data_IF_268137804728
#
_entry.id   IF_268137804728
#
_cell.length_a   1.000
_cell.length_b   1.000
_cell.length_c   1.000
_cell.angle_alpha   90.00
_cell.angle_beta   90.00
_cell.angle_gamma   90.00
#
_symmetry.space_group_name_H-M   'P 1'
#
loop_
_entity.id
_entity.type
_entity.pdbx_description
1 polymer ?
#
# COMPACT_ATOMS: atom_id res chain seq x y z
N UNK A 1 -4.86 34.73 57.70
CA UNK A 1 -4.76 33.54 57.53
C UNK A 1 -6.03 33.08 56.38
N UNK A 2 -5.59 33.67 54.69
CA UNK A 2 -6.47 33.57 53.84
C UNK A 2 -6.14 32.39 52.87
N UNK A 3 -7.28 31.31 52.91
CA UNK A 3 -6.42 30.15 51.70
C UNK A 3 -6.44 30.71 50.30
N UNK A 4 -5.93 30.81 49.58
CA UNK A 4 -6.51 31.29 48.30
C UNK A 4 -6.90 30.25 47.34
N UNK A 5 -7.59 29.51 47.15
CA UNK A 5 -7.62 27.99 46.47
C UNK A 5 -7.50 28.30 44.94
N UNK A 6 -6.29 28.16 44.50
CA UNK A 6 -6.34 28.32 43.13
C UNK A 6 -7.40 26.96 42.34
N UNK A 7 -8.45 27.48 41.41
CA UNK A 7 -9.04 26.82 40.86
C UNK A 7 -8.34 26.09 39.42
N UNK A 8 -7.61 25.02 39.65
CA UNK A 8 -6.98 24.44 38.31
C UNK A 8 -8.07 24.44 37.16
N UNK A 9 -8.29 25.37 35.94
CA UNK A 9 -8.90 24.79 34.80
C UNK A 9 -8.47 23.53 34.37
N UNK A 10 -9.89 23.22 34.63
CA UNK A 10 -9.70 21.53 34.08
C UNK A 10 -10.09 22.16 32.23
N UNK A 11 -8.81 21.66 31.82
CA UNK A 11 -8.52 22.27 30.12
C UNK A 11 -9.24 20.73 29.86
N UNK A 12 -10.70 20.92 29.04
CA UNK A 12 -11.38 20.04 28.59
C UNK A 12 -10.92 19.34 27.70
N UNK A 13 -10.93 17.65 27.78
CA UNK A 13 -10.02 16.85 26.51
C UNK A 13 -10.39 17.68 25.50
N UNK A 14 -9.33 18.12 25.06
CA UNK A 14 -9.87 18.67 23.25
C UNK A 14 -9.91 17.11 22.53
N UNK A 15 -11.38 17.05 21.95
CA UNK A 15 -11.56 16.00 21.13
C UNK A 15 -11.65 16.81 20.03
N UNK A 16 -10.97 15.58 19.31
CA UNK A 16 -11.14 15.24 17.66
C UNK A 16 -12.68 15.52 16.90
N UNK A 17 -12.72 16.19 16.48
CA UNK A 17 -14.07 17.06 15.49
C UNK A 17 -14.38 16.16 14.52
N UNK A 18 -15.60 14.74 14.50
CA UNK A 18 -15.99 14.50 13.58
C UNK A 18 -15.58 14.93 12.30
N UNK A 19 -15.04 15.86 11.76
CA UNK A 19 -14.88 16.93 10.54
C UNK A 19 -13.63 16.62 10.57
N UNK A 20 -12.42 16.63 11.84
CA UNK A 20 -11.05 16.79 11.57
C UNK A 20 -10.73 15.14 11.17
N UNK A 21 -11.62 13.80 11.61
CA UNK A 21 -11.36 12.82 11.47
C UNK A 21 -11.81 12.01 10.01
N UNK A 22 -12.56 13.07 9.42
CA UNK A 22 -12.73 12.78 7.60
C UNK A 22 -11.90 13.59 7.06
N UNK A 23 -11.61 14.57 7.40
CA UNK A 23 -10.24 14.98 6.90
C UNK A 23 -8.87 14.69 6.82
N UNK A 24 -8.69 14.15 7.81
CA UNK A 24 -7.67 12.80 7.67
C UNK A 24 -7.69 11.50 7.04
N UNK A 25 -9.09 11.00 7.61
CA UNK A 25 -9.58 9.98 6.18
C UNK A 25 -9.48 9.99 4.67
N UNK A 26 -10.13 11.59 4.56
CA UNK A 26 -10.13 11.83 2.86
C UNK A 26 -8.08 12.50 2.75
N UNK A 27 -7.68 12.58 3.57
CA UNK A 27 -6.40 12.96 3.25
C UNK A 27 -5.05 11.48 2.82
N UNK A 28 -5.96 10.58 3.67
CA UNK A 28 -5.01 8.99 3.83
C UNK A 28 -5.70 8.73 2.52
N UNK A 29 -6.78 9.02 2.10
CA UNK A 29 -7.38 7.64 0.48
C UNK A 29 -6.81 9.07 -0.39
N UNK A 30 -6.69 9.88 -0.49
CA UNK A 30 -6.45 10.25 -1.59
C UNK A 30 -5.21 10.44 -2.08
N UNK A 31 -3.89 10.67 -0.39
CA UNK A 31 -2.50 10.88 -1.31
C UNK A 31 -2.33 8.86 -1.26
N UNK A 32 -3.33 7.43 -0.59
CA UNK A 32 -2.70 6.36 -1.33
C UNK A 32 -2.96 5.84 -2.34
N UNK A 33 -4.24 6.64 -3.11
CA UNK A 33 -4.45 6.45 -4.21
C UNK A 33 -3.76 6.80 -5.47
N UNK A 34 -2.34 7.95 -4.80
CA UNK A 34 -1.49 7.77 -6.41
C UNK A 34 -0.94 6.84 -6.70
N UNK A 35 -0.71 5.62 -5.81
CA UNK A 35 0.08 4.51 -5.43
C UNK A 35 -0.38 3.76 -6.82
N UNK A 36 -1.34 4.13 -7.30
CA UNK A 36 -2.02 2.63 -7.87
C UNK A 36 -2.78 3.20 -9.46
N UNK A 37 -2.84 4.76 -9.24
CA UNK A 37 -3.32 5.02 -10.78
C UNK A 37 -2.43 4.31 -12.20
N UNK A 38 -1.46 4.52 -12.06
CA UNK A 38 -0.35 3.81 -12.83
C UNK A 38 -0.78 2.29 -13.25
N UNK A 39 -1.61 1.55 -12.51
CA UNK A 39 -1.48 0.09 -12.50
C UNK A 39 -2.71 -0.04 -13.84
N UNK A 40 -3.62 0.07 -13.63
CA UNK A 40 -4.37 0.65 -15.07
C UNK A 40 -3.93 1.16 -16.22
N UNK A 41 -3.42 1.84 -16.05
CA UNK A 41 -2.90 3.01 -16.97
C UNK A 41 -1.18 2.85 -17.55
N UNK A 42 -1.14 1.79 -17.47
CA UNK A 42 0.37 1.18 -17.80
C UNK A 42 0.18 1.17 -19.39
N UNK A 43 -0.43 0.34 -19.79
CA UNK A 43 -0.89 0.29 -21.15
C UNK A 43 -0.74 1.54 -21.87
N UNK A 44 -1.81 2.67 -21.50
CA UNK A 44 -2.19 3.74 -22.07
C UNK A 44 -0.58 4.80 -22.37
N UNK A 45 -0.16 4.49 -21.06
CA UNK A 45 1.35 5.65 -20.73
C UNK A 45 1.86 4.78 -21.76
N UNK A 46 2.91 3.47 -21.65
CA UNK A 46 3.31 3.19 -22.52
C UNK A 46 3.51 3.11 -23.84
N UNK A 47 2.07 2.93 -24.43
CA UNK A 47 2.15 3.54 -26.00
C UNK A 47 2.45 4.79 -26.14
N UNK A 48 1.69 5.42 -25.45
CA UNK A 48 1.82 6.92 -25.86
C UNK A 48 3.41 7.92 -25.09
N UNK A 49 4.03 7.32 -24.32
CA UNK A 49 5.55 7.93 -24.03
C UNK A 49 6.68 6.95 -25.18
N UNK A 50 6.40 5.64 -25.29
CA UNK A 50 7.08 4.98 -26.08
C UNK A 50 8.21 3.89 -25.26
N UNK A 51 6.96 3.34 -24.60
CA UNK A 51 7.97 2.64 -23.65
C UNK A 51 7.85 1.21 -24.16
N UNK A 52 9.40 0.58 -24.36
CA UNK A 52 9.38 -0.96 -24.72
C UNK A 52 8.17 -1.90 -23.51
N UNK A 53 7.64 -3.09 -24.43
CA UNK A 53 6.68 -3.66 -24.10
C UNK A 53 7.21 -4.50 -22.74
N UNK A 54 8.58 -4.76 -22.37
CA UNK A 54 9.02 -5.57 -21.20
C UNK A 54 9.48 -4.58 -19.99
N UNK A 55 9.44 -2.57 -20.35
CA UNK A 55 9.53 -1.95 -19.56
C UNK A 55 8.53 -1.56 -19.12
N UNK A 56 7.29 -1.80 -19.33
CA UNK A 56 5.64 -1.10 -19.21
C UNK A 56 5.51 -1.62 -17.84
N UNK A 57 6.20 -2.58 -16.85
CA UNK A 57 6.25 -2.72 -15.31
C UNK A 57 6.72 -1.67 -14.60
N UNK A 58 7.59 -1.08 -15.69
CA UNK A 58 8.72 -0.37 -14.39
C UNK A 58 7.47 1.39 -14.44
N UNK A 59 6.62 1.64 -14.79
CA UNK A 59 4.98 2.35 -14.39
C UNK A 59 4.78 2.77 -13.05
N UNK A 60 4.35 1.19 -12.47
CA UNK A 60 4.42 1.12 -11.11
C UNK A 60 5.53 0.33 -10.64
N UNK A 61 6.43 -0.08 -10.89
CA UNK A 61 7.87 0.04 -9.89
C UNK A 61 8.15 0.66 -9.29
N UNK A 62 8.38 1.89 -10.22
CA UNK A 62 9.47 3.36 -9.57
C UNK A 62 8.54 3.89 -8.60
N UNK A 63 6.72 3.84 -8.61
CA UNK A 63 6.09 3.98 -7.63
C UNK A 63 6.31 3.66 -6.12
N UNK A 64 6.52 2.56 -6.49
CA UNK A 64 7.16 1.64 -5.59
C UNK A 64 8.12 1.77 -4.58
N UNK A 65 8.89 1.54 -5.56
CA UNK A 65 10.51 2.23 -5.29
C UNK A 65 10.45 2.93 -4.00
N UNK A 66 10.04 4.50 -4.97
CA UNK A 66 10.11 5.59 -4.21
C UNK A 66 9.00 5.50 -2.86
N UNK A 67 7.92 4.83 -2.66
CA UNK A 67 7.03 4.41 -1.23
C UNK A 67 8.07 3.69 -0.27
N UNK A 68 8.82 2.54 -0.99
CA UNK A 68 9.67 1.81 0.01
C UNK A 68 10.69 2.48 0.63
N UNK A 69 11.18 3.79 -0.12
CA UNK A 69 12.36 4.74 0.02
C UNK A 69 12.16 5.35 1.49
N UNK A 70 10.27 6.03 0.60
CA UNK A 70 9.73 6.83 1.63
C UNK A 70 9.73 6.38 2.98
N UNK A 71 9.66 5.08 3.10
CA UNK A 71 9.01 4.47 4.41
C UNK A 71 10.44 4.01 5.25
N UNK A 72 11.22 4.17 4.69
CA UNK A 72 12.47 4.00 5.06
C UNK A 72 13.48 5.38 5.83
N UNK A 73 13.30 6.35 4.82
CA UNK A 73 13.86 7.45 4.53
C UNK A 73 13.65 8.75 5.37
N UNK A 74 11.97 8.40 5.15
CA UNK A 74 11.15 9.94 5.76
C UNK A 74 9.79 9.99 6.67
N UNK A 75 9.90 8.52 6.78
CA UNK A 75 8.88 8.55 7.88
C UNK A 75 9.40 8.38 9.16
N UNK A 76 10.53 8.51 9.26
CA UNK A 76 11.53 8.59 10.96
C UNK A 76 11.85 10.23 11.16
N UNK A 77 11.46 10.92 10.07
CA UNK A 77 11.07 12.05 10.19
C UNK A 77 10.24 12.69 11.34
N UNK A 78 9.02 11.99 10.81
CA UNK A 78 7.69 12.07 11.79
C UNK A 78 8.47 12.46 13.06
N UNK A 79 8.97 11.88 13.68
CA UNK A 79 9.50 11.44 15.09
C UNK A 79 10.28 12.40 15.47
N UNK A 80 11.28 13.17 14.71
CA UNK A 80 11.67 14.38 14.70
C UNK A 80 11.43 16.19 14.23
N UNK A 81 10.27 15.94 13.20
CA UNK A 81 9.74 17.16 12.24
C UNK A 81 8.79 17.19 13.06
N UNK A 82 8.16 18.88 12.66
CA UNK A 82 7.00 19.30 12.43
C UNK A 82 6.37 18.48 11.83
N UNK A 83 5.43 17.64 12.77
CA UNK A 83 4.14 16.88 11.70
C UNK A 83 3.58 17.42 10.77
N UNK A 84 3.07 18.68 11.24
CA UNK A 84 1.91 19.33 10.02
C UNK A 84 2.79 19.71 9.01
N UNK A 85 4.03 20.40 9.11
CA UNK A 85 5.32 21.31 7.85
C UNK A 85 5.67 19.35 7.43
N UNK A 86 5.55 18.77 7.78
CA UNK A 86 6.55 17.15 7.13
C UNK A 86 5.14 17.17 6.03
N UNK A 87 3.77 16.87 6.40
CA UNK A 87 2.71 16.34 6.13
C UNK A 87 2.68 17.43 4.37
N UNK A 88 2.71 18.58 4.99
CA UNK A 88 2.26 19.76 4.25
C UNK A 88 3.36 19.50 2.93
N UNK A 89 4.39 19.52 3.30
CA UNK A 89 5.56 19.37 2.12
C UNK A 89 5.48 18.38 1.37
N UNK A 90 5.30 17.23 2.27
CA UNK A 90 5.44 15.92 1.05
C UNK A 90 4.08 15.59 0.57
N UNK A 91 2.32 16.37 0.57
CA UNK A 91 2.03 16.43 -0.33
C UNK A 91 1.67 17.48 -1.29
N UNK A 92 2.86 18.46 -0.83
CA UNK A 92 3.29 19.52 -2.37
C UNK A 92 4.02 19.02 -2.87
N UNK A 93 5.15 18.19 -1.94
CA UNK A 93 5.63 17.67 -3.46
C UNK A 93 5.29 16.38 -4.85
N UNK A 94 4.25 15.63 -3.85
CA UNK A 94 3.07 15.07 -4.39
C UNK A 94 2.28 15.99 -5.58
N UNK A 95 1.92 16.36 -5.20
CA UNK A 95 1.16 17.58 -6.25
C UNK A 95 2.14 18.13 -7.52
N UNK A 96 3.51 18.37 -7.39
CA UNK A 96 4.22 18.82 -8.40
C UNK A 96 4.85 17.55 -9.08
N UNK A 97 5.05 16.70 -8.12
CA UNK A 97 5.19 15.07 -9.22
C UNK A 97 4.31 14.79 -10.04
N UNK A 98 2.76 14.62 -9.00
CA UNK A 98 1.87 14.27 -10.34
C UNK A 98 1.61 15.53 -11.55
N UNK A 99 2.21 16.54 -11.45
CA UNK A 99 1.92 17.45 -12.51
C UNK A 99 2.92 17.11 -13.50
N UNK A 100 4.33 16.92 -12.96
CA UNK A 100 5.53 16.26 -13.47
C UNK A 100 4.84 14.91 -14.32
N UNK A 101 4.49 14.02 -13.86
CA UNK A 101 4.23 12.75 -14.59
C UNK A 101 3.04 13.03 -15.66
N UNK A 102 1.68 14.16 -15.99
CA UNK A 102 0.81 14.63 -16.27
C UNK A 102 2.01 15.34 -17.79
N UNK A 103 2.80 16.08 -17.41
CA UNK A 103 3.33 17.02 -18.85
C UNK A 103 4.50 16.01 -19.01
N UNK A 104 4.87 14.69 -18.94
CA UNK A 104 5.81 13.83 -19.07
C UNK A 104 5.68 13.36 -20.41
N UNK A 105 6.79 14.16 -21.35
CA UNK A 105 7.03 13.77 -23.23
C UNK A 105 8.18 12.22 -23.52
N UNK A 106 8.61 11.71 -22.30
CA UNK A 106 9.61 10.86 -22.14
C UNK A 106 9.21 9.80 -21.10
N UNK A 107 9.81 8.80 -21.33
CA UNK A 107 9.42 7.56 -19.99
C UNK A 107 10.73 8.05 -19.27
N UNK A 108 11.76 8.57 -19.09
CA UNK A 108 12.60 9.09 -17.89
C UNK A 108 11.87 10.09 -17.28
N UNK A 109 11.18 10.64 -17.57
CA UNK A 109 10.15 11.79 -17.06
C UNK A 109 9.39 11.23 -16.55
N UNK A 110 8.79 10.22 -17.03
CA UNK A 110 7.26 9.79 -16.11
C UNK A 110 8.24 8.59 -15.10
N UNK A 111 8.87 8.24 -15.35
CA UNK A 111 9.33 7.56 -13.98
C UNK A 111 10.33 8.40 -12.71
N UNK A 112 10.73 9.50 -13.53
CA UNK A 112 11.27 9.92 -12.06
C UNK A 112 10.20 11.02 -11.14
N UNK A 113 9.05 11.05 -11.99
CA UNK A 113 7.85 11.75 -11.65
C UNK A 113 7.07 10.28 -10.98
N UNK A 114 6.81 9.09 -11.14
CA UNK A 114 6.59 8.31 -10.54
C UNK A 114 7.35 7.58 -8.98
N UNK A 115 8.39 8.07 -9.16
CA UNK A 115 9.13 7.79 -8.02
C UNK A 115 9.67 8.93 -6.79
N UNK A 116 9.11 10.18 -6.92
CA UNK A 116 8.44 11.14 -6.35
C UNK A 116 7.02 10.98 -5.80
N UNK A 117 5.92 10.55 -6.55
CA UNK A 117 4.92 10.14 -6.71
C UNK A 117 4.69 9.39 -5.42
N UNK A 118 5.71 8.14 -5.54
CA UNK A 118 5.88 7.37 -4.85
C UNK A 118 6.68 7.70 -3.29
N UNK A 119 7.91 8.38 -3.14
CA UNK A 119 8.40 9.23 -2.00
C UNK A 119 7.49 10.18 -1.07
N UNK A 120 6.79 11.00 -1.88
CA UNK A 120 5.77 11.73 -1.39
C UNK A 120 4.62 10.85 -0.43
N UNK A 121 4.09 10.05 -1.30
CA UNK A 121 2.47 9.57 -0.67
C UNK A 121 2.74 8.69 0.35
N UNK A 122 4.54 8.78 1.32
CA UNK A 122 4.65 8.37 2.53
C UNK A 122 3.87 9.11 3.65
N UNK A 123 3.40 10.60 3.09
CA UNK A 123 2.65 11.09 3.79
C UNK A 123 1.30 10.56 5.14
N UNK A 124 0.98 9.63 4.48
CA UNK A 124 -0.10 8.80 4.73
C UNK A 124 0.66 7.90 5.84
N UNK A 125 1.64 7.58 6.34
CA UNK A 125 2.46 6.96 7.14
C UNK A 125 2.69 8.02 8.37
N UNK A 126 2.62 9.41 8.27
CA UNK A 126 2.49 10.40 9.11
C UNK A 126 1.55 11.01 9.66
N UNK A 127 0.26 10.68 8.77
CA UNK A 127 -1.21 11.64 8.85
C UNK A 127 -1.57 10.54 10.09
N UNK A 128 -1.70 9.02 10.20
CA UNK A 128 -2.57 7.80 10.59
C UNK A 128 -2.18 7.92 12.23
N UNK A 129 -0.49 8.24 12.62
CA UNK A 129 -0.25 8.23 14.30
C UNK A 129 -0.49 9.80 14.81
N UNK A 130 -0.91 11.33 13.29
CA UNK A 130 -0.98 11.89 13.84
C UNK A 130 -2.27 12.13 14.55
N UNK A 131 -3.20 11.67 13.18
CA UNK A 131 -4.90 11.51 13.66
C UNK A 131 -5.41 10.61 15.27
N UNK A 132 -4.48 9.38 15.52
CA UNK A 132 -4.48 8.89 16.57
C UNK A 132 -3.94 9.47 17.75
N UNK A 133 -2.65 10.32 17.66
CA UNK A 133 -2.62 11.14 18.60
C UNK A 133 -3.26 12.43 18.96
N UNK A 134 -4.38 12.57 18.24
CA UNK A 134 -5.37 13.63 18.45
C UNK A 134 -6.09 13.19 19.13
N UNK A 135 -6.70 11.80 18.95
CA UNK A 135 -7.64 11.06 19.46
C UNK A 135 -7.58 11.11 21.21
N UNK A 136 -8.56 11.00 22.04
CA UNK A 136 -8.64 10.69 23.93
C UNK A 136 -8.47 9.12 23.50
N UNK A 137 -7.68 8.67 24.64
CA UNK A 137 -7.53 6.82 24.47
C UNK A 137 -9.19 6.37 24.04
N UNK A 138 -10.03 6.50 24.85
CA UNK A 138 -12.03 6.27 25.27
C UNK A 138 -11.77 5.88 23.69
N UNK A 139 -11.74 6.67 22.63
CA UNK A 139 -12.07 6.77 21.53
C UNK A 139 -11.07 6.74 19.95
N UNK A 140 -9.66 6.50 20.23
CA UNK A 140 -8.43 6.52 19.41
C UNK A 140 -8.74 5.21 18.33
N UNK A 141 -9.28 4.17 18.94
CA UNK A 141 -9.84 3.33 18.11
C UNK A 141 -10.18 3.36 17.18
N UNK A 142 -11.40 3.83 17.31
CA UNK A 142 -12.80 4.36 16.19
C UNK A 142 -11.85 5.43 15.45
N UNK A 143 -11.45 6.59 16.08
CA UNK A 143 -10.94 7.51 14.88
C UNK A 143 -9.56 6.81 13.97
N UNK A 144 -8.70 6.32 14.67
CA UNK A 144 -7.75 5.30 13.94
C UNK A 144 -8.57 4.30 12.68
N UNK A 145 -9.55 3.48 12.91
CA UNK A 145 -10.37 2.80 12.04
C UNK A 145 -10.95 3.87 11.10
N UNK A 146 -11.87 5.02 11.20
CA UNK A 146 -12.42 5.83 10.28
C UNK A 146 -11.22 6.43 9.44
N UNK A 147 -10.06 6.59 9.90
CA UNK A 147 -8.53 6.63 8.93
C UNK A 147 -8.40 5.81 8.16
N UNK A 148 -8.31 4.73 8.40
CA UNK A 148 -7.88 3.45 7.75
C UNK A 148 -9.09 3.42 7.17
N UNK A 149 -10.32 3.23 7.09
CA UNK A 149 -11.43 3.10 6.20
C UNK A 149 -11.29 4.36 5.03
N UNK A 150 -10.68 5.81 5.11
CA UNK A 150 -10.69 6.24 4.09
C UNK A 150 -9.46 5.91 3.16
N UNK A 151 -8.57 5.75 3.75
CA UNK A 151 -7.65 4.97 3.21
C UNK A 151 -7.35 4.25 2.41
N UNK A 152 -7.85 3.28 2.60
CA UNK A 152 -8.59 1.56 1.67
C UNK A 152 -9.59 2.21 0.73
N UNK A 153 -10.47 3.08 0.94
CA UNK A 153 -11.41 3.31 -0.07
C UNK A 153 -10.72 4.09 -1.31
N UNK A 154 -9.71 4.59 -0.69
CA UNK A 154 -8.94 5.74 -1.57
C UNK A 154 -8.41 4.66 -2.68
N UNK A 155 -7.20 3.60 -2.33
CA UNK A 155 -6.98 2.44 -2.83
C UNK A 155 -7.77 1.64 -3.77
N UNK A 156 -9.27 1.46 -2.66
CA UNK A 156 -10.14 0.46 -4.11
C UNK A 156 -10.48 1.63 -5.09
N UNK A 157 -10.90 2.69 -4.75
CA UNK A 157 -11.49 3.61 -5.76
C UNK A 157 -10.29 3.96 -6.90
N UNK A 158 -9.17 3.92 -6.39
CA UNK A 158 -8.05 4.29 -7.52
C UNK A 158 -8.35 4.19 -9.08
N UNK A 159 -8.10 2.63 -9.30
CA UNK A 159 -8.00 2.15 -10.07
C UNK A 159 -9.08 2.49 -11.08
N UNK A 160 -10.60 1.99 -10.27
CA UNK A 160 -11.69 2.69 -11.67
C UNK A 160 -11.87 4.38 -11.68
N UNK A 161 -11.36 5.08 -10.43
CA UNK A 161 -11.29 6.49 -11.12
C UNK A 161 -10.17 6.63 -11.96
N UNK A 162 -8.97 6.33 -12.27
CA UNK A 162 -8.15 6.36 -13.10
C UNK A 162 -8.21 5.70 -14.84
N UNK A 163 -9.30 4.69 -14.49
CA UNK A 163 -9.78 4.44 -15.60
C UNK A 163 -10.90 4.54 -16.57
N UNK A 164 -12.00 4.75 -15.53
CA UNK A 164 -12.51 6.09 -16.02
C UNK A 164 -12.60 7.26 -16.55
N UNK A 165 -11.83 8.46 -15.81
CA UNK A 165 -10.83 9.48 -16.15
C UNK A 165 -10.06 9.47 -17.64
N UNK A 166 -9.70 8.53 -17.93
CA UNK A 166 -8.72 7.97 -19.31
C UNK A 166 -9.53 7.80 -19.91
N UNK A 167 -10.80 6.67 -19.98
CA UNK A 167 -11.34 6.67 -21.10
C UNK A 167 -12.03 8.21 -21.45
N UNK A 168 -12.76 8.53 -20.86
CA UNK A 168 -13.56 10.14 -20.60
C UNK A 168 -12.66 10.96 -21.33
N UNK A 169 -11.21 11.20 -21.23
CA UNK A 169 -10.52 12.42 -21.64
C UNK A 169 -9.61 11.87 -21.96
N UNK A 170 -7.92 11.68 -20.85
CA UNK A 170 -6.77 11.29 -20.98
C UNK A 170 -6.36 10.32 -19.82
N UNK A 171 -5.36 9.47 -20.13
CA UNK A 171 -4.41 9.42 -18.68
C UNK A 171 -3.69 10.27 -18.49
N UNK A 172 -3.28 11.75 -18.86
CA UNK A 172 -2.65 12.90 -18.41
C UNK A 172 -3.49 13.80 -17.34
N UNK A 173 -5.17 13.61 -17.80
CA UNK A 173 -5.55 14.28 -17.25
C UNK A 173 -6.07 13.34 -15.60
N UNK A 174 -6.14 12.36 -15.35
CA UNK A 174 -5.70 11.40 -14.26
C UNK A 174 -4.88 12.23 -13.69
N UNK A 175 -3.56 12.47 -13.52
CA UNK A 175 -2.56 13.25 -12.72
C UNK A 175 -2.99 14.78 -12.41
N UNK A 176 -3.26 15.40 -14.12
CA UNK A 176 -3.70 16.57 -13.10
C UNK A 176 -4.88 17.03 -12.09
N UNK A 177 -5.72 16.05 -12.73
CA UNK A 177 -6.94 16.15 -11.49
C UNK A 177 -6.81 15.67 -9.88
N UNK A 178 -5.64 14.96 -9.68
CA UNK A 178 -5.47 14.44 -8.36
C UNK A 178 -4.17 15.44 -8.07
N UNK A 179 -3.44 15.60 -9.05
CA UNK A 179 -2.70 17.18 -8.97
C UNK A 179 -3.67 18.21 -8.23
N UNK A 180 -4.30 18.54 -8.84
CA UNK A 180 -5.71 19.71 -8.00
C UNK A 180 -6.21 19.64 -6.95
N UNK A 181 -6.75 18.32 -6.67
CA UNK A 181 -6.98 17.63 -5.65
C UNK A 181 -5.73 17.77 -4.56
N UNK A 182 -4.06 17.35 -4.74
CA UNK A 182 -3.31 17.29 -3.65
C UNK A 182 -3.47 18.76 -2.85
N UNK A 183 -3.57 19.90 -4.20
CA UNK A 183 -3.41 21.24 -3.95
C UNK A 183 -4.53 21.93 -3.15
N UNK A 184 -5.51 21.24 -3.36
CA UNK A 184 -6.90 21.60 -2.61
C UNK A 184 -6.41 21.18 -1.27
N UNK A 185 -5.81 20.00 -1.15
CA UNK A 185 -6.14 18.97 0.14
C UNK A 185 -4.76 19.69 1.27
N UNK A 186 -3.46 20.21 0.82
CA UNK A 186 -2.86 21.05 0.87
C UNK A 186 -2.97 22.22 1.96
N UNK A 187 -4.16 23.27 1.04
CA UNK A 187 -4.77 24.74 2.02
C UNK A 187 -5.48 24.11 2.71
N UNK A 188 -6.38 23.48 2.23
CA UNK A 188 -7.57 22.76 3.45
C UNK A 188 -6.39 22.25 4.82
N UNK A 189 -6.00 21.50 4.93
CA UNK A 189 -4.60 20.85 5.93
C UNK A 189 -3.80 21.69 6.12
N UNK A 190 -3.41 23.30 5.56
CA UNK A 190 -2.57 23.96 6.38
C UNK A 190 -3.43 24.63 7.64
N UNK A 191 -4.81 25.03 6.57
CA UNK A 191 -5.54 25.78 7.43
C UNK A 191 -5.82 25.13 8.85
N UNK A 192 -6.39 23.67 9.01
CA UNK A 192 -7.49 23.18 9.60
C UNK A 192 -6.34 22.30 10.35
N UNK A 193 -5.12 21.90 10.30
CA UNK A 193 -3.93 20.73 10.79
C UNK A 193 -3.76 22.13 12.24
N UNK A 194 -3.11 21.03 13.50
CA UNK A 194 -2.55 21.80 14.71
C UNK A 194 -1.20 21.72 14.80
N UNK A 195 -0.45 22.55 15.07
CA UNK A 195 1.09 21.92 15.07
C UNK A 195 1.09 20.85 16.13
N UNK A 196 2.28 20.05 15.61
CA UNK A 196 3.02 19.20 16.49
C UNK A 196 4.44 18.87 16.45
N UNK A 197 4.78 19.40 17.30
CA UNK A 197 6.69 18.90 17.51
C UNK A 197 6.41 17.98 18.55
N UNK A 198 7.14 16.92 17.60
CA UNK A 198 7.45 15.45 18.60
C UNK A 198 9.16 15.75 19.39
N UNK A 199 8.30 15.49 20.68
CA UNK A 199 9.71 14.98 21.85
C UNK A 199 10.70 14.25 22.01
N UNK A 200 11.00 13.61 21.06
CA UNK A 200 11.90 12.77 20.79
C UNK A 200 13.57 13.33 20.92
N UNK A 201 14.21 12.55 21.80
CA UNK A 201 15.57 12.82 22.09
C UNK A 201 16.61 12.42 21.38
N UNK A 202 16.27 11.55 20.35
CA UNK A 202 17.17 10.78 19.43
C UNK A 202 17.44 11.51 18.02
N UNK A 203 18.82 10.94 17.75
CA UNK A 203 18.76 11.58 16.33
C UNK A 203 18.72 10.82 15.50
N UNK A 204 18.65 11.57 13.91
CA UNK A 204 18.01 11.14 12.69
C UNK A 204 18.94 9.78 12.40
N UNK A 205 20.48 9.70 12.88
CA UNK A 205 21.43 8.19 12.63
C UNK A 205 21.32 7.31 13.89
N UNK A 206 20.61 7.60 14.55
CA UNK A 206 20.39 6.83 16.00
C UNK A 206 18.99 5.40 15.62
N UNK A 207 18.27 6.45 14.93
CA UNK A 207 16.72 5.91 14.37
C UNK A 207 17.22 4.99 13.42
N UNK A 208 17.77 5.66 12.49
CA UNK A 208 18.12 4.64 11.56
C UNK A 208 19.08 3.36 11.99
N UNK A 209 20.03 3.39 12.15
CA UNK A 209 20.97 2.79 13.67
C UNK A 209 19.92 1.82 14.18
N UNK A 210 18.69 2.22 15.03
CA UNK A 210 17.96 1.13 15.13
C UNK A 210 16.67 0.80 14.85
N UNK A 211 16.85 1.05 13.31
CA UNK A 211 15.70 0.31 12.34
C UNK A 211 16.66 -0.88 11.98
N UNK A 212 17.67 -0.85 10.93
CA UNK A 212 18.63 -1.63 11.03
C UNK A 212 19.07 -3.01 11.82
N UNK A 213 18.98 -2.73 13.09
CA UNK A 213 19.16 -3.71 13.92
C UNK A 213 18.19 -4.20 14.28
N UNK A 214 17.00 -3.74 14.81
CA UNK A 214 15.70 -4.39 14.55
C UNK A 214 15.44 -5.41 12.39
N UNK A 215 15.87 -4.87 11.88
CA UNK A 215 15.74 -5.47 10.78
C UNK A 215 16.69 -6.62 10.12
N UNK A 216 17.99 -6.25 11.04
CA UNK A 216 18.98 -7.80 11.38
C UNK A 216 18.59 -9.14 12.72
N UNK A 217 18.13 -8.49 13.31
CA UNK A 217 18.04 -9.13 14.47
C UNK A 217 16.77 -9.58 14.81
N UNK A 218 15.68 -9.45 14.46
CA UNK A 218 14.10 -9.63 14.41
C UNK A 218 13.87 -10.95 13.51
N UNK A 219 13.81 -12.02 13.50
CA UNK A 219 13.68 -12.95 13.18
C UNK A 219 11.65 -12.86 12.49
N UNK A 220 11.16 -12.70 13.47
CA UNK A 220 9.65 -12.31 13.81
C UNK A 220 9.10 -11.61 12.50
N UNK A 221 9.72 -10.47 12.19
CA UNK A 221 9.78 -9.38 11.28
C UNK A 221 10.51 -9.73 10.17
N UNK A 222 11.62 -10.28 9.92
CA UNK A 222 12.22 -10.93 8.80
C UNK A 222 11.34 -11.84 7.96
N UNK A 223 10.92 -12.60 9.12
CA UNK A 223 9.61 -13.95 8.11
C UNK A 223 8.71 -13.17 7.64
N UNK A 224 7.79 -12.68 8.44
CA UNK A 224 6.64 -12.12 8.13
C UNK A 224 6.88 -10.96 6.99
N UNK A 225 7.75 -10.37 7.04
CA UNK A 225 7.99 -9.24 6.08
C UNK A 225 8.27 -9.85 4.43
N UNK A 226 8.99 -11.06 4.59
CA UNK A 226 9.31 -11.80 3.13
C UNK A 226 7.85 -12.45 2.71
N UNK A 227 7.00 -13.28 3.92
CA UNK A 227 5.86 -13.61 3.40
C UNK A 227 5.36 -12.51 2.71
N UNK A 228 5.03 -11.43 3.19
CA UNK A 228 3.91 -10.41 2.91
C UNK A 228 4.97 -9.48 1.52
N UNK A 229 6.06 -9.96 1.41
CA UNK A 229 6.58 -9.18 0.10
C UNK A 229 6.45 -10.35 -0.95
N UNK A 230 6.23 -11.56 -0.57
CA UNK A 230 6.10 -12.42 -1.95
C UNK A 230 4.43 -12.12 -1.89
N UNK A 231 3.48 -12.08 -1.08
CA UNK A 231 2.30 -12.01 -1.42
C UNK A 231 1.81 -10.61 -2.18
N UNK A 232 2.62 -9.73 -1.91
CA UNK A 232 2.38 -8.22 -2.50
C UNK A 232 3.16 -8.17 -3.66
N UNK A 233 4.09 -9.03 -3.82
CA UNK A 233 4.93 -9.12 -5.65
C UNK A 233 4.04 -10.12 -6.45
N UNK A 234 3.11 -10.89 -6.17
CA UNK A 234 2.08 -11.50 -6.56
C UNK A 234 0.86 -10.89 -6.77
N UNK A 235 0.48 -9.93 -6.72
CA UNK A 235 -0.21 -8.70 -6.35
C UNK A 235 -0.11 -7.97 -7.12
N UNK A 236 1.03 -6.99 -6.72
CA UNK A 236 1.56 -6.48 -8.24
C UNK A 236 1.89 -6.97 -9.13
N UNK A 237 2.15 -7.96 -9.78
CA UNK A 237 2.77 -8.88 -10.95
C UNK A 237 0.86 -8.43 -11.36
N UNK A 238 -0.20 -8.95 -10.82
CA UNK A 238 -1.41 -9.51 -11.16
C UNK A 238 -1.93 -8.02 -11.78
N UNK A 239 -2.30 -6.95 -10.79
CA UNK A 239 -2.86 -5.93 -11.18
C UNK A 239 -2.04 -4.79 -12.18
N UNK A 240 -0.61 -4.98 -12.57
CA UNK A 240 -0.06 -4.36 -13.72
C UNK A 240 -0.03 -4.94 -14.78
N UNK A 241 -0.20 -6.55 -15.16
CA UNK A 241 -0.79 -7.34 -15.93
C UNK A 241 -1.50 -7.59 -16.60
N UNK A 242 -2.94 -7.83 -15.46
CA UNK A 242 -4.36 -7.36 -16.18
C UNK A 242 -5.08 -6.84 -16.86
N UNK A 243 -4.67 -5.73 -17.26
CA UNK A 243 -4.82 -4.41 -17.56
C UNK A 243 -4.52 -4.98 -19.00
N UNK A 244 -3.44 -4.85 -19.22
CA UNK A 244 -2.91 -5.10 -20.23
C UNK A 244 -3.60 -6.90 -21.22
N UNK A 245 -3.60 -7.30 -20.20
CA UNK A 245 -4.28 -8.93 -20.79
C UNK A 245 -5.79 -8.39 -21.46
N UNK A 246 -6.75 -7.80 -20.27
CA UNK A 246 -7.86 -7.03 -20.83
C UNK A 246 -8.25 -6.00 -22.00
N UNK A 247 -7.28 -5.49 -21.95
CA UNK A 247 -6.80 -4.55 -23.62
C UNK A 247 -6.61 -5.14 -24.49
N UNK A 248 -5.90 -6.27 -24.76
CA UNK A 248 -5.39 -7.18 -25.62
C UNK A 248 -6.08 -7.61 -25.96
N UNK A 249 -6.18 -8.67 -27.73
CA UNK A 249 -7.26 -9.10 -28.51
C UNK A 249 -7.43 -10.11 -28.64
N UNK A 250 -7.74 -10.60 -27.16
CA UNK A 250 -8.42 -11.14 -26.68
C UNK A 250 -9.33 -11.08 -26.23
N UNK A 251 -9.78 -9.91 -25.33
CA UNK A 251 -10.82 -9.73 -24.63
C UNK A 251 -11.08 -8.39 -24.72
N UNK A 252 -10.40 -7.20 -25.72
CA UNK A 252 -10.76 -5.88 -26.38
C UNK A 252 -11.46 -5.04 -25.38
N UNK A 253 -10.76 -4.82 -24.14
CA UNK A 253 -11.58 -4.05 -23.57
C UNK A 253 -11.37 -2.89 -23.15
N UNK A 254 -12.40 -1.71 -23.34
CA UNK A 254 -11.95 -0.13 -23.13
C UNK A 254 -11.22 -0.35 -21.63
N UNK A 255 -11.02 0.49 -21.47
CA UNK A 255 -10.80 1.51 -19.93
C UNK A 255 -12.22 1.41 -19.07
N UNK A 256 -12.96 1.42 -19.52
CA UNK A 256 -14.47 1.77 -18.69
C UNK A 256 -14.80 -0.06 -18.40
N UNK A 257 -14.43 -1.18 -19.69
CA UNK A 257 -14.25 -2.71 -18.87
C UNK A 257 -13.51 -3.15 -17.95
N UNK A 258 -12.08 -1.89 -17.97
CA UNK A 258 -11.02 -2.28 -17.12
C UNK A 258 -11.89 -1.73 -15.89
N UNK A 259 -12.26 -0.57 -15.82
CA UNK A 259 -12.57 0.14 -14.29
C UNK A 259 -13.36 -0.98 -14.03
N UNK A 260 -14.43 -1.40 -14.39
CA UNK A 260 -15.41 -2.01 -14.08
C UNK A 260 -14.77 -3.43 -13.07
N UNK A 261 -13.57 -4.35 -13.65
CA UNK A 261 -12.93 -5.30 -13.73
C UNK A 261 -12.23 -4.64 -12.48
N UNK A 262 -11.48 -3.64 -12.15
CA UNK A 262 -11.16 -3.54 -10.77
C UNK A 262 -11.95 -3.05 -9.62
N UNK A 263 -12.78 -3.31 -9.76
CA UNK A 263 -13.78 -2.87 -8.86
C UNK A 263 -14.00 -4.30 -7.92
N UNK A 264 -12.92 -5.38 -8.61
CA UNK A 264 -13.01 -6.59 -8.19
C UNK A 264 -12.30 -6.73 -6.66
N UNK A 265 -11.48 -5.32 -6.82
CA UNK A 265 -10.12 -5.61 -5.56
C UNK A 265 -11.03 -5.16 -4.81
N UNK A 266 -11.93 -4.75 -4.85
CA UNK A 266 -12.88 -4.65 -3.55
C UNK A 266 -12.93 -5.59 -2.62
N UNK A 267 -12.74 -6.50 -2.75
CA UNK A 267 -12.94 -7.59 -2.05
C UNK A 267 -11.88 -8.11 -0.93
N UNK A 268 -10.80 -7.64 -1.18
CA UNK A 268 -9.38 -7.15 -0.09
C UNK A 268 -9.92 -5.89 1.10
N UNK A 269 -11.24 -5.42 0.97
CA UNK A 269 -11.76 -4.57 2.27
C UNK A 269 -12.13 -5.60 3.02
N UNK A 270 -13.27 -6.56 2.71
CA UNK A 270 -14.11 -7.50 3.25
C UNK A 270 -13.28 -8.58 4.01
N UNK A 271 -11.99 -8.82 3.63
CA UNK A 271 -10.92 -9.62 3.86
C UNK A 271 -10.59 -9.34 5.34
N UNK A 272 -10.43 -8.13 4.97
CA UNK A 272 -9.34 -7.05 6.51
C UNK A 272 -10.13 -7.22 7.97
N UNK A 273 -11.54 -7.37 8.23
CA UNK A 273 -12.70 -7.17 9.33
C UNK A 273 -12.47 -9.20 9.78
N UNK A 274 -12.27 -10.07 8.52
CA UNK A 274 -12.39 -11.35 8.57
C UNK A 274 -10.75 -11.90 9.19
N UNK A 275 -9.98 -11.29 8.76
CA UNK A 275 -8.37 -11.70 9.15
C UNK A 275 -8.18 -11.71 10.06
N UNK A 276 -8.90 -9.79 10.91
CA UNK A 276 -8.68 -9.69 12.22
C UNK A 276 -9.11 -10.47 13.46
N UNK A 277 -10.71 -10.86 12.97
CA UNK A 277 -11.15 -11.67 14.31
C UNK A 277 -10.96 -13.24 14.14
N UNK A 278 -9.85 -14.03 13.00
CA UNK A 278 -9.38 -15.26 12.82
C UNK A 278 -7.86 -14.98 13.71
N UNK A 279 -7.10 -13.79 13.26
CA UNK A 279 -6.05 -13.52 14.16
C UNK A 279 -6.54 -13.40 16.00
N UNK A 280 -7.53 -12.82 16.23
CA UNK A 280 -8.09 -12.64 17.82
C UNK A 280 -8.34 -13.95 18.23
N UNK A 281 -8.46 -14.88 17.30
CA UNK A 281 -8.84 -16.60 17.92
C UNK A 281 -7.43 -17.13 17.99
N UNK A 282 -6.59 -16.81 17.79
CA UNK A 282 -5.02 -17.44 17.81
C UNK A 282 -5.19 -18.46 16.41
N UNK A 283 -5.77 -17.73 15.77
CA UNK A 283 -5.78 -18.67 14.20
C UNK A 283 -5.04 -17.95 12.99
N UNK A 284 -3.70 -17.21 13.66
CA UNK A 284 -2.78 -16.56 12.78
C UNK A 284 -2.17 -17.44 11.54
N UNK A 285 -2.02 -18.79 11.98
CA UNK A 285 -1.21 -19.40 11.28
C UNK A 285 -2.18 -20.48 10.33
N UNK A 286 -2.94 -20.54 10.54
CA UNK A 286 -4.07 -20.89 9.39
C UNK A 286 -4.55 -20.17 8.94
N UNK A 287 -4.78 -19.10 9.11
CA UNK A 287 -5.14 -17.97 8.19
C UNK A 287 -3.86 -17.75 7.11
N UNK A 288 -2.64 -17.39 7.60
CA UNK A 288 -1.98 -17.22 6.56
C UNK A 288 -1.28 -18.09 5.74
N UNK A 289 -1.52 -19.64 6.42
CA UNK A 289 -1.72 -20.87 5.37
C UNK A 289 -2.78 -20.21 4.26
N UNK A 290 -4.21 -20.23 4.37
CA UNK A 290 -4.93 -20.23 3.70
C UNK A 290 -4.65 -18.94 2.91
N UNK A 291 -4.36 -18.19 3.33
CA UNK A 291 -4.12 -16.81 2.39
C UNK A 291 -3.14 -16.93 1.45
N UNK A 292 -1.98 -17.65 1.56
CA UNK A 292 -1.15 -18.21 0.62
C UNK A 292 -1.36 -19.03 -0.55
N UNK A 293 -2.28 -19.99 0.00
CA UNK A 293 -2.91 -21.29 -1.06
C UNK A 293 -4.33 -20.42 -1.62
N UNK A 294 -4.75 -19.44 -1.49
CA UNK A 294 -5.67 -18.05 -2.19
C UNK A 294 -5.04 -17.87 -3.41
N UNK A 295 -3.83 -16.85 -2.53
CA UNK A 295 -2.68 -16.20 -3.84
C UNK A 295 -2.27 -17.72 -5.06
N UNK A 296 -1.62 -18.79 -4.39
CA UNK A 296 -1.66 -19.47 -5.53
C UNK A 296 -2.48 -20.06 -6.31
N UNK A 297 -4.30 -20.09 -6.07
CA UNK A 297 -4.85 -21.04 -6.66
C UNK A 297 -5.58 -19.92 -7.45
N UNK A 298 -5.70 -18.52 -7.96
CA UNK A 298 -6.12 -17.03 -8.07
C UNK A 298 -4.93 -17.57 -9.46
N UNK A 299 -3.58 -17.78 -9.25
CA UNK A 299 -2.91 -17.61 -10.50
C UNK A 299 -3.51 -18.71 -11.08
N UNK A 300 -3.51 -20.43 -10.44
CA UNK A 300 -3.77 -21.33 -11.43
C UNK A 300 -5.10 -21.48 -12.08
N UNK A 301 -6.30 -20.81 -11.57
CA UNK A 301 -7.64 -20.39 -12.11
C UNK A 301 -7.34 -19.22 -13.50
N UNK A 302 -6.48 -18.53 -13.13
CA UNK A 302 -6.11 -17.55 -14.20
C UNK A 302 -5.58 -18.37 -15.20
N UNK A 303 -4.85 -19.39 -15.41
CA UNK A 303 -4.36 -19.81 -16.45
C UNK A 303 -5.37 -20.67 -17.52
N UNK A 304 -6.85 -20.79 -17.03
CA UNK A 304 -8.16 -21.33 -17.86
C UNK A 304 -8.39 -19.88 -18.04
N UNK A 305 -8.34 -18.68 -18.31
CA UNK A 305 -8.79 -17.45 -18.36
C UNK A 305 -8.10 -16.98 -19.53
N UNK A 306 -7.96 -17.34 -20.74
CA UNK A 306 -6.91 -16.57 -21.70
C UNK A 306 -7.80 -16.37 -23.27
N UNK A 307 -9.11 -16.82 -23.24
CA UNK A 307 -10.22 -17.24 -24.69
C UNK A 307 -10.77 -16.32 -24.92
N UNK A 308 -10.60 -14.84 -23.96
CA UNK A 308 -12.00 -13.79 -24.14
C UNK A 308 -13.13 -14.04 -23.99
N UNK A 309 -13.57 -15.18 -23.44
CA UNK A 309 -15.01 -15.35 -23.30
C UNK A 309 -14.92 -14.85 -21.78
N UNK A 310 -16.77 -14.58 -21.43
CA UNK A 310 -17.46 -14.52 -20.39
C UNK A 310 -16.96 -15.41 -19.40
N UNK A 311 -16.66 -16.61 -19.49
CA UNK A 311 -16.12 -17.59 -18.67
C UNK A 311 -14.68 -17.63 -18.05
N UNK A 312 -14.00 -16.72 -19.03
CA UNK A 312 -12.70 -16.11 -19.07
C UNK A 312 -12.85 -15.09 -17.96
N UNK A 313 -13.39 -14.19 -18.55
CA UNK A 313 -13.72 -12.90 -17.50
C UNK A 313 -13.67 -13.32 -15.99
N UNK A 314 -14.93 -14.05 -15.97
CA UNK A 314 -15.28 -14.44 -14.88
C UNK A 314 -14.04 -15.22 -14.00
N UNK A 315 -13.41 -16.10 -14.24
CA UNK A 315 -12.60 -16.73 -14.13
C UNK A 315 -11.47 -15.46 -13.40
N UNK A 316 -11.13 -14.46 -14.03
CA UNK A 316 -9.90 -13.83 -14.17
C UNK A 316 -10.50 -12.76 -12.84
N UNK A 317 -11.54 -12.47 -13.05
CA UNK A 317 -12.49 -11.43 -11.43
C UNK A 317 -12.32 -12.60 -10.03
N UNK A 318 -12.91 -13.90 -10.28
CA UNK A 318 -12.09 -14.85 -8.91
C UNK A 318 -11.04 -14.73 -9.15
N UNK A 319 -10.05 -14.84 -9.67
CA UNK A 319 -8.76 -15.05 -9.05
C UNK A 319 -7.97 -13.72 -8.76
N UNK A 320 -8.93 -12.36 -9.36
CA UNK A 320 -8.57 -10.99 -8.37
C UNK A 320 -9.16 -11.20 -6.85
N UNK A 321 -10.08 -11.65 -6.93
CA UNK A 321 -10.84 -11.51 -5.43
C UNK A 321 -10.15 -12.72 -4.70
N UNK A 322 -9.86 -13.91 -5.23
CA UNK A 322 -9.17 -14.80 -4.40
C UNK A 322 -7.77 -14.37 -3.54
N UNK A 323 -6.97 -13.11 -4.66
CA UNK A 323 -5.32 -12.65 -4.30
C UNK A 323 -5.66 -11.88 -3.81
N UNK A 324 -6.56 -10.68 -3.73
CA UNK A 324 -6.94 -9.19 -2.86
C UNK A 324 -7.40 -10.38 -1.61
N UNK A 325 -8.05 -10.92 -1.24
CA UNK A 325 -8.52 -11.42 -0.03
C UNK A 325 -7.22 -11.90 0.83
N UNK A 326 -6.69 -12.96 -0.26
CA UNK A 326 -5.53 -13.42 0.82
C UNK A 326 -4.29 -12.40 0.97
N UNK A 327 -3.85 -11.53 -0.41
CA UNK A 327 -2.59 -10.77 0.09
C UNK A 327 -3.13 -10.23 1.32
N UNK A 328 -4.36 -9.04 1.43
CA UNK A 328 -4.90 -8.53 2.82
C UNK A 328 -5.21 -9.66 3.81
N UNK A 329 -5.76 -10.62 3.95
CA UNK A 329 -5.59 -11.69 4.94
C UNK A 329 -3.90 -11.69 5.90
N UNK A 330 -3.39 -11.89 4.71
CA UNK A 330 -1.92 -12.53 5.68
C UNK A 330 -1.13 -10.97 5.73
N UNK A 331 -1.35 -9.78 5.64
CA UNK A 331 -1.03 -8.43 5.54
C UNK A 331 -1.10 -8.24 7.07
N UNK A 332 -2.50 -8.52 7.57
CA UNK A 332 -3.86 -7.93 8.72
C UNK A 332 -2.78 -9.13 10.13
N UNK A 333 -2.59 -10.62 9.43
CA UNK A 333 -1.71 -11.41 10.50
C UNK A 333 -0.46 -11.20 10.50
N UNK A 334 0.19 -10.76 9.95
CA UNK A 334 1.34 -10.19 9.37
C UNK A 334 2.01 -9.19 10.50
N UNK A 335 0.80 -7.60 10.27
CA UNK A 335 1.38 -6.79 10.92
C UNK A 335 0.82 -7.01 12.70
N UNK A 336 0.05 -7.58 13.25
CA UNK A 336 -0.42 -8.37 13.89
C UNK A 336 1.04 -8.92 15.01
N UNK A 337 1.61 -9.73 13.96
CA UNK A 337 2.46 -10.48 14.54
C UNK A 337 3.79 -9.18 14.91
N UNK A 338 4.78 -8.49 13.62
CA UNK A 338 5.28 -7.58 13.87
C UNK A 338 5.23 -6.71 15.03
N UNK A 339 3.34 -6.07 15.18
CA UNK A 339 3.38 -5.43 16.35
C UNK A 339 3.36 -5.60 17.95
N UNK A 340 3.48 -7.21 17.55
CA UNK A 340 3.42 -7.63 19.29
C UNK A 340 5.37 -7.91 19.76
N UNK A 341 5.99 -7.50 18.59
CA UNK A 341 7.32 -7.35 18.90
C UNK A 341 8.19 -6.75 20.13
N UNK A 342 7.44 -5.24 19.84
CA UNK A 342 7.92 -4.18 20.49
C UNK A 342 6.62 -3.07 20.86
N UNK A 343 6.14 -2.36 21.94
CA UNK A 343 4.92 -1.88 21.51
C UNK A 343 5.91 -0.07 21.49
N UNK A 344 7.39 -0.06 21.81
CA UNK A 344 7.75 1.02 21.67
C UNK A 344 8.32 0.84 20.36
N UNK A 345 8.77 0.43 19.29
CA UNK A 345 9.01 0.21 18.04
C UNK A 345 8.15 0.07 17.10
N UNK A 346 6.87 0.00 17.54
CA UNK A 346 5.46 -0.23 16.25
C UNK A 346 5.76 0.89 15.50
N UNK A 347 6.23 2.12 14.78
CA UNK A 347 6.26 2.87 13.94
C UNK A 347 7.33 2.48 13.01
N UNK A 348 8.46 1.81 13.79
CA UNK A 348 9.70 1.35 13.30
C UNK A 348 9.72 -0.13 12.37
N UNK A 349 9.14 -0.74 13.18
CA UNK A 349 8.88 -1.96 12.69
C UNK A 349 7.76 -2.09 11.72
N UNK A 350 6.43 -1.11 11.62
CA UNK A 350 5.84 -0.80 10.76
C UNK A 350 6.23 -0.41 8.81
N UNK A 351 7.14 0.15 9.48
CA UNK A 351 8.45 1.16 8.55
C UNK A 351 8.89 0.00 7.75
N UNK A 352 9.79 -0.97 8.65
CA UNK A 352 10.51 -2.00 7.48
C UNK A 352 9.53 -2.85 7.39
N UNK A 353 8.29 -3.50 7.88
CA UNK A 353 7.65 -4.31 7.27
C UNK A 353 7.39 -4.02 6.14
N UNK A 354 6.82 -2.53 5.77
CA UNK A 354 5.81 -2.32 4.58
C UNK A 354 7.17 -1.78 3.57
N UNK A 355 8.35 -1.57 4.26
CA UNK A 355 9.05 -1.05 3.45
C UNK A 355 9.75 -2.78 2.39
N UNK A 356 9.64 -3.78 3.42
CA UNK A 356 10.09 -4.99 2.53
C UNK A 356 8.77 -5.34 1.71
N UNK A 357 7.53 -5.31 1.92
CA UNK A 357 6.27 -5.33 1.64
C UNK A 357 6.29 -4.58 -0.18
N UNK A 358 6.87 -3.37 0.24
CA UNK A 358 6.64 -2.94 -1.47
C UNK A 358 7.56 -2.78 -2.31
N UNK A 359 8.74 -3.22 -1.68
CA UNK A 359 9.96 -3.80 -2.08
C UNK A 359 9.68 -5.48 -3.48
N UNK A 360 8.65 -6.40 -2.74
CA UNK A 360 8.44 -7.15 -3.06
C UNK A 360 7.45 -7.15 -4.58
N UNK A 361 6.17 -5.85 -4.02
CA UNK A 361 5.69 -4.82 -5.14
C UNK A 361 6.34 -4.80 -6.16
N UNK A 362 7.62 -3.68 -6.10
CA UNK A 362 8.25 -3.33 -6.83
C UNK A 362 8.97 -4.73 -7.83
N UNK A 363 9.66 -5.68 -6.98
CA UNK A 363 9.88 -6.88 -7.87
C UNK A 363 8.67 -7.56 -9.26
N UNK A 364 7.91 -7.82 -8.03
CA UNK A 364 6.70 -8.04 -8.83
C UNK A 364 6.15 -7.56 -9.86
N UNK A 365 5.86 -5.77 -10.04
CA UNK A 365 6.00 -5.22 -11.74
C UNK A 365 6.49 -5.29 -12.38
N UNK A 366 7.65 -5.73 -12.01
CA UNK A 366 8.65 -5.19 -13.00
C UNK A 366 9.16 -6.73 -13.83
N UNK A 367 8.94 -7.58 -12.79
CA UNK A 367 9.22 -9.42 -13.51
C UNK A 367 7.65 -9.36 -13.60
N UNK A 368 6.65 -8.72 -13.61
CA UNK A 368 5.35 -9.27 -14.51
C UNK A 368 5.22 -8.51 -16.10
N UNK A 369 5.88 -7.99 -16.28
CA UNK A 369 5.58 -6.01 -17.10
C UNK A 369 7.21 -7.12 -18.06
N UNK A 370 7.91 -7.64 -18.05
CA UNK A 370 8.32 -8.32 -18.51
C UNK A 370 7.92 -9.95 -19.00
N UNK A 371 7.60 -10.72 -18.31
CA UNK A 371 7.42 -11.74 -18.38
C UNK A 371 6.07 -11.71 -19.13
N UNK A 372 5.29 -10.79 -19.14
CA UNK A 372 4.27 -10.31 -20.37
C UNK A 372 3.84 -10.05 -21.65
N UNK A 373 5.59 -9.38 -21.67
CA UNK A 373 5.82 -9.05 -22.93
C UNK A 373 6.50 -9.87 -23.34
N UNK A 374 7.45 -11.30 -23.17
CA UNK A 374 8.03 -11.98 -23.60
C UNK A 374 7.52 -13.53 -23.68
N UNK A 375 6.43 -13.69 -22.74
CA UNK A 375 5.86 -15.02 -22.81
C UNK A 375 4.18 -14.87 -22.41
N UNK A 376 3.54 -13.76 -22.57
CA UNK A 376 2.34 -13.54 -22.66
C UNK A 376 1.72 -13.93 -21.19
N UNK A 377 0.46 -14.06 -20.78
CA UNK A 377 -0.34 -14.85 -19.62
C UNK A 377 0.07 -15.42 -19.06
N UNK A 378 0.74 -16.67 -19.43
CA UNK A 378 0.69 -18.08 -19.50
C UNK A 378 1.95 -18.28 -18.42
N UNK A 379 2.97 -16.85 -18.57
CA UNK A 379 4.33 -17.02 -18.10
C UNK A 379 4.07 -16.69 -17.27
N UNK A 380 3.62 -15.17 -17.23
CA UNK A 380 3.35 -14.04 -16.34
C UNK A 380 2.41 -14.90 -15.25
N UNK A 381 1.69 -15.72 -15.31
CA UNK A 381 0.56 -16.56 -14.25
C UNK A 381 1.31 -17.49 -13.38
N UNK A 382 2.42 -18.28 -14.07
CA UNK A 382 3.21 -19.10 -13.61
C UNK A 382 4.25 -18.54 -12.93
N UNK A 383 5.20 -17.09 -13.19
CA UNK A 383 5.99 -16.28 -12.36
C UNK A 383 4.72 -15.80 -11.13
N UNK A 384 3.59 -15.19 -11.34
CA UNK A 384 2.78 -15.18 -10.54
C UNK A 384 2.27 -15.79 -9.25
N UNK A 385 2.14 -16.97 -9.73
CA UNK A 385 1.89 -18.67 -9.01
C UNK A 385 3.64 -18.61 -8.02
N UNK A 386 4.91 -18.65 -8.32
CA UNK A 386 5.64 -18.75 -7.41
C UNK A 386 5.88 -17.75 -6.67
N UNK A 387 5.77 -16.35 -6.83
CA UNK A 387 5.58 -15.34 -5.61
C UNK A 387 5.21 -15.97 -4.38
N UNK A 388 3.54 -16.56 -4.10
CA UNK A 388 2.97 -17.56 -2.90
C UNK A 388 3.64 -18.37 -2.62
N UNK A 389 4.06 -18.97 -3.19
CA UNK A 389 4.53 -20.33 -3.52
C UNK A 389 6.04 -20.68 -2.37
N UNK A 390 6.81 -19.40 -2.76
CA UNK A 390 7.96 -19.36 -2.13
C UNK A 390 7.58 -18.72 -0.65
N UNK A 391 6.98 -18.28 -0.58
CA UNK A 391 6.61 -17.47 1.08
C UNK A 391 5.86 -18.64 1.57
N UNK A 392 4.58 -19.34 0.78
CA UNK A 392 4.53 -20.94 1.97
C UNK A 392 5.45 -21.57 1.84
N UNK A 393 6.26 -21.85 1.37
CA UNK A 393 7.75 -22.85 1.16
C UNK A 393 8.33 -22.23 2.43
N UNK A 394 8.79 -20.95 2.34
CA UNK A 394 9.46 -20.28 3.62
C UNK A 394 8.69 -20.12 4.82
N UNK A 395 7.43 -20.01 4.82
CA UNK A 395 6.37 -20.32 5.94
C UNK A 395 6.28 -21.67 6.68
N UNK A 396 6.44 -22.79 5.53
CA UNK A 396 6.64 -24.11 6.30
C UNK A 396 7.91 -24.20 7.24
N UNK A 397 8.97 -23.69 6.72
CA UNK A 397 9.92 -24.39 7.83
C UNK A 397 9.70 -22.66 9.18
N UNK A 398 8.41 -22.77 9.58
CA UNK A 398 8.73 -22.07 10.93
C UNK A 398 8.25 -23.13 11.97
N UNK A 399 8.08 -24.12 11.42
CA UNK A 399 7.58 -25.82 12.01
C UNK A 399 8.72 -25.98 12.86
N UNK A 400 10.13 -26.14 11.97
CA UNK A 400 11.16 -27.00 11.84
C UNK A 400 12.00 -26.34 13.12
N UNK A 401 12.29 -25.12 13.26
CA UNK A 401 12.54 -24.74 14.34
C UNK A 401 12.20 -24.55 15.64
N UNK A 402 11.22 -25.53 16.20
CA UNK A 402 10.80 -24.87 17.22
C UNK A 402 11.39 -26.60 18.00
N UNK A 403 11.63 -27.82 17.52
CA UNK A 403 11.55 -28.85 17.48
C UNK A 403 13.33 -29.13 18.08
N UNK A 404 14.46 -28.10 17.97
CA UNK A 404 15.49 -28.43 18.23
C UNK A 404 15.63 -27.47 19.80
N UNK A 405 14.89 -26.78 20.32
CA UNK A 405 15.04 -26.14 21.81
C UNK A 405 14.50 -26.22 22.87
N UNK A 406 13.87 -27.46 22.36
CA UNK A 406 13.27 -28.23 23.84
C UNK A 406 14.02 -30.08 24.19
N UNK A 407 14.91 -30.00 23.63
CA UNK A 407 15.72 -31.45 23.72
C UNK A 407 17.23 -31.23 24.31
N UNK A 408 17.06 -29.71 24.78
CA UNK A 408 18.52 -29.98 25.82
C UNK A 408 17.96 -28.95 26.79
N UNK A 409 17.80 -29.58 27.89
CA UNK A 409 17.37 -29.22 29.63
C UNK A 409 17.28 -30.03 30.47
#
# INVERSE_FOLDING_TARGET
>A
MSLSTTTRKIVAPQTISPLMTFLFAAACGLVAANLYYGQPLAGPISASLGFTPAATGLIVTLTQIGYGLGLLLIVPLGDLLENRRLVLTLIAVSAVALVGAGLSSTPAMFLLASLSIGLASVAVQVLVPFAAHMAPDAIRGRVVGNVMSGLLCGIMLARPFASFVAEATSWHMVYFLTAAAMVVLVVILRAKLPVRVPHTRLSYGKLLASMADLALHSRVLQRRALYQAGMFGAFSLFWTTTPLLLAGPQFGLTQNGIALFALAGAAGAVASPIAGRLADRGLTKAASTLAMLLGMSAFLISQFATDGSLTALLLLTAAAILLDFGVTTNLVCGQRAVYAISAEHRSRLNGLYMATFFTGGAIGSAVGGWAYATGGWTMTAWIGFCFPALAFLLFLTEGFGRQTVSDVG
#
